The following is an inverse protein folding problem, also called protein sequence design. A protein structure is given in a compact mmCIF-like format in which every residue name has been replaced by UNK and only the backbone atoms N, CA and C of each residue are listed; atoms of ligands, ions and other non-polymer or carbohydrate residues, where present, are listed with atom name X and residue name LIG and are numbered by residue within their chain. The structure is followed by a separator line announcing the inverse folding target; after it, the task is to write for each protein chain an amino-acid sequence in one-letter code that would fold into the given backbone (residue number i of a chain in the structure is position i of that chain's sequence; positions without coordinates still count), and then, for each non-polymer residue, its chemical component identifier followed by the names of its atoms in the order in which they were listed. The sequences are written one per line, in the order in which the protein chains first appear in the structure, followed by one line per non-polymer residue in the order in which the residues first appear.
data_IF_074724753438
#
_entry.id   IF_074724753438
#
_cell.length_a   1.000
_cell.length_b   1.000
_cell.length_c   1.000
_cell.angle_alpha   90.00
_cell.angle_beta   90.00
_cell.angle_gamma   90.00
#
_symmetry.space_group_name_H-M   'P 1'
#
loop_
_entity.id
_entity.type
_entity.pdbx_description
1 polymer ?
#
# COMPACT_ATOMS: atom_id res chain seq x y z
N UNK A 1 25.70 43.61 28.64
CA UNK A 1 26.34 42.80 29.31
C UNK A 1 24.65 41.91 29.73
N UNK A 2 23.79 42.08 30.11
CA UNK A 2 23.31 41.10 30.05
C UNK A 2 22.42 40.84 29.08
N UNK A 3 22.13 40.51 28.18
CA UNK A 3 21.43 40.93 26.81
C UNK A 3 21.68 39.30 26.05
N UNK A 4 23.72 38.98 26.25
CA UNK A 4 24.10 38.05 26.14
C UNK A 4 23.63 36.66 26.50
N UNK A 5 23.12 36.22 27.75
CA UNK A 5 22.85 35.67 28.77
C UNK A 5 21.33 34.90 28.04
N UNK A 6 20.71 35.92 28.24
CA UNK A 6 19.18 35.42 27.25
C UNK A 6 19.20 35.04 26.16
N UNK A 7 20.02 35.43 24.98
CA UNK A 7 20.10 34.54 23.67
C UNK A 7 20.23 33.26 23.81
N UNK A 8 21.76 33.01 24.71
CA UNK A 8 22.02 31.74 24.60
C UNK A 8 21.14 30.30 25.69
N UNK A 9 20.72 31.19 26.10
CA UNK A 9 19.42 30.25 26.49
C UNK A 9 17.87 30.00 25.87
N UNK A 10 17.29 30.62 24.93
CA UNK A 10 16.79 30.92 23.90
C UNK A 10 17.30 30.04 22.65
N UNK A 11 18.68 29.65 22.79
CA UNK A 11 19.21 28.41 21.37
C UNK A 11 19.34 27.10 21.89
N UNK A 12 19.37 26.85 23.23
CA UNK A 12 19.47 25.80 24.13
C UNK A 12 17.73 25.21 24.11
N UNK A 13 17.01 26.16 24.57
CA UNK A 13 15.19 25.71 24.59
C UNK A 13 14.97 25.27 22.82
N UNK A 14 15.62 26.13 22.00
CA UNK A 14 14.99 25.98 20.25
C UNK A 14 15.57 24.12 20.25
N UNK A 15 16.73 24.28 20.64
CA UNK A 15 17.05 22.52 19.90
C UNK A 15 16.49 21.61 20.95
N UNK A 16 16.22 21.78 21.81
CA UNK A 16 14.94 20.55 22.46
C UNK A 16 13.94 20.41 21.81
N UNK A 17 13.53 21.58 21.73
CA UNK A 17 11.94 21.30 21.29
C UNK A 17 12.46 21.01 19.46
N UNK A 18 13.34 20.76 18.80
CA UNK A 18 13.32 19.84 17.69
C UNK A 18 13.55 18.15 17.75
N UNK A 19 14.29 18.07 18.58
CA UNK A 19 14.49 16.76 19.37
C UNK A 19 13.20 16.36 19.46
N UNK A 20 12.54 16.96 20.29
CA UNK A 20 11.23 16.20 20.23
C UNK A 20 10.18 15.62 19.25
N UNK A 21 10.26 16.95 18.41
CA UNK A 21 9.73 16.71 17.19
C UNK A 21 10.09 15.48 16.10
N UNK A 22 11.43 14.90 16.06
CA UNK A 22 11.82 14.34 15.33
C UNK A 22 11.01 12.75 15.87
N UNK A 23 11.41 12.69 17.22
CA UNK A 23 10.61 11.80 17.69
C UNK A 23 9.64 11.16 17.27
N UNK A 24 8.62 12.41 17.20
CA UNK A 24 6.98 12.07 16.76
C UNK A 24 6.83 11.35 15.95
N UNK A 25 7.96 12.24 14.44
CA UNK A 25 7.83 11.43 13.36
C UNK A 25 7.99 10.06 13.15
N UNK A 26 9.23 9.40 13.70
CA UNK A 26 9.64 8.19 13.56
C UNK A 26 8.25 7.25 14.72
N UNK A 27 7.33 7.83 15.54
CA UNK A 27 6.06 7.31 15.67
C UNK A 27 5.37 6.84 14.78
N UNK A 28 4.88 8.31 14.05
CA UNK A 28 3.78 7.96 12.94
C UNK A 28 4.05 6.77 11.84
N UNK A 29 5.63 6.98 11.55
CA UNK A 29 6.13 5.48 10.64
C UNK A 29 5.67 4.04 10.87
N UNK A 30 5.48 3.90 12.10
CA UNK A 30 5.34 2.56 13.45
C UNK A 30 3.43 1.98 12.47
N UNK A 31 2.92 3.44 13.08
CA UNK A 31 1.23 3.08 12.87
C UNK A 31 1.10 3.10 11.45
N UNK A 32 1.53 3.32 10.33
CA UNK A 32 1.82 3.04 8.96
C UNK A 32 1.54 1.80 8.75
N UNK A 33 2.20 0.86 9.16
CA UNK A 33 2.75 -0.24 9.02
C UNK A 33 1.84 -1.44 9.30
N UNK A 34 1.17 -0.89 10.48
CA UNK A 34 -0.43 -1.69 11.06
C UNK A 34 -1.42 -1.36 10.04
N UNK A 35 -1.76 -0.85 8.95
CA UNK A 35 -2.80 -0.60 8.21
C UNK A 35 -3.45 -1.62 7.17
N UNK A 36 -2.45 -2.30 7.20
CA UNK A 36 -2.81 -3.77 6.41
C UNK A 36 -3.97 -4.24 6.70
N UNK A 37 -4.86 -4.59 6.54
CA UNK A 37 -6.12 -5.22 6.34
C UNK A 37 -5.95 -6.33 5.60
N UNK A 38 -5.59 -7.55 6.15
CA UNK A 38 -5.23 -8.81 4.99
C UNK A 38 -6.42 -9.53 5.42
N UNK A 39 -7.10 -9.48 4.33
CA UNK A 39 -8.39 -10.37 3.96
C UNK A 39 -7.89 -11.64 3.12
N UNK A 40 -8.16 -12.55 4.01
CA UNK A 40 -7.52 -14.51 3.34
C UNK A 40 -8.42 -14.92 2.70
N UNK A 41 -9.22 -14.13 2.54
CA UNK A 41 -10.69 -14.72 1.84
C UNK A 41 -10.36 -14.21 0.13
N UNK A 42 -9.62 -12.99 -0.15
CA UNK A 42 -9.36 -12.61 -1.45
C UNK A 42 -7.41 -12.71 -2.52
N UNK A 43 -7.12 -13.40 -1.19
CA UNK A 43 -5.97 -13.95 -1.33
C UNK A 43 -4.90 -13.19 -0.28
N UNK A 44 -3.74 -13.37 -0.83
CA UNK A 44 -2.36 -12.63 0.91
C UNK A 44 -1.22 -11.39 -0.26
N UNK A 45 -0.88 -10.69 0.70
CA UNK A 45 -0.08 -9.79 0.43
C UNK A 45 1.15 -10.22 -0.51
N UNK A 46 1.69 -10.03 -1.49
CA UNK A 46 2.84 -10.42 -2.26
C UNK A 46 4.05 -9.49 -1.67
N UNK A 47 5.41 -10.00 -2.04
CA UNK A 47 6.44 -8.73 -2.24
C UNK A 47 6.91 -7.98 -3.59
N UNK A 48 7.24 -7.23 -2.80
CA UNK A 48 7.52 -6.30 -4.05
C UNK A 48 8.85 -6.66 -4.69
N UNK A 49 9.49 -7.39 -4.99
CA UNK A 49 10.57 -7.83 -5.76
C UNK A 49 9.84 -8.90 -6.68
N UNK A 50 8.81 -9.60 -6.08
CA UNK A 50 8.52 -10.83 -6.66
C UNK A 50 7.24 -10.87 -7.39
N UNK A 51 6.52 -10.53 -8.39
CA UNK A 51 5.65 -10.67 -8.81
C UNK A 51 5.29 -11.08 -10.53
N UNK A 52 4.44 -11.37 -10.99
CA UNK A 52 4.56 -12.41 -12.38
C UNK A 52 3.90 -11.07 -13.47
N UNK A 53 3.05 -10.14 -13.47
CA UNK A 53 3.03 -9.24 -14.06
C UNK A 53 2.61 -7.62 -13.39
N UNK A 54 2.66 -6.68 -14.12
CA UNK A 54 2.29 -4.99 -13.39
C UNK A 54 1.19 -4.62 -14.43
N UNK A 55 0.12 -4.19 -13.87
CA UNK A 55 -1.14 -3.78 -13.97
C UNK A 55 -1.12 -2.32 -13.50
N UNK A 56 -1.14 -1.18 -14.77
CA UNK A 56 -1.41 0.20 -14.48
C UNK A 56 -2.91 0.67 -14.21
N UNK A 57 -3.47 1.56 -13.03
CA UNK A 57 -4.38 1.75 -12.82
C UNK A 57 -4.64 3.13 -13.27
N UNK A 58 -5.12 3.09 -14.46
CA UNK A 58 -5.09 4.70 -15.11
C UNK A 58 -6.75 5.35 -14.35
N UNK A 59 -7.02 6.48 -14.25
CA UNK A 59 -8.52 7.28 -13.96
C UNK A 59 -9.37 6.99 -13.90
N UNK A 60 -9.40 6.24 -15.43
CA UNK A 60 -11.11 5.64 -15.85
C UNK A 60 -11.11 4.26 -15.87
N UNK A 61 -10.18 3.27 -15.27
CA UNK A 61 -10.16 2.01 -14.75
C UNK A 61 -11.57 1.22 -14.02
N UNK A 62 -12.48 0.63 -14.36
CA UNK A 62 -13.10 0.40 -13.79
C UNK A 62 -13.40 -1.17 -12.97
N UNK A 63 -12.66 -2.08 -13.74
CA UNK A 63 -12.01 -3.34 -13.78
C UNK A 63 -10.66 -3.88 -14.42
N UNK A 64 -10.48 -5.04 -13.63
CA UNK A 64 -9.26 -5.76 -14.07
C UNK A 64 -9.47 -7.32 -13.94
N UNK A 65 -8.40 -7.70 -15.43
CA UNK A 65 -8.23 -9.34 -15.16
C UNK A 65 -7.34 -9.94 -14.48
N UNK A 66 -7.39 -10.85 -13.67
CA UNK A 66 -6.00 -11.24 -13.04
C UNK A 66 -6.69 -13.12 -13.00
N UNK A 67 -5.25 -13.99 -12.88
CA UNK A 67 -5.37 -15.10 -12.92
C UNK A 67 -4.91 -15.57 -11.92
N UNK A 68 -5.98 -16.84 -11.21
CA UNK A 68 -6.07 -17.18 -9.87
C UNK A 68 -4.48 -17.86 -10.12
N UNK A 69 -3.69 -17.60 -8.33
CA UNK A 69 -2.28 -17.47 -7.95
C UNK A 69 -1.53 -16.57 -9.02
N UNK A 70 -1.77 -15.93 -9.31
CA UNK A 70 -1.11 -14.95 -9.88
C UNK A 70 -0.24 -14.14 -9.14
N UNK A 71 0.76 -13.29 -8.96
CA UNK A 71 0.71 -12.03 -8.22
C UNK A 71 0.56 -10.93 -9.29
N UNK A 72 0.66 -9.86 -9.20
CA UNK A 72 -0.01 -8.10 -9.26
C UNK A 72 0.57 -7.43 -9.11
N UNK A 73 1.68 -6.82 -9.34
CA UNK A 73 2.25 -5.38 -9.01
C UNK A 73 1.26 -4.45 -9.58
N UNK A 74 0.40 -3.56 -8.60
CA UNK A 74 -0.58 -2.84 -8.75
C UNK A 74 -0.21 -1.42 -9.30
N UNK A 75 0.26 -0.36 -10.37
CA UNK A 75 0.36 0.61 -10.06
C UNK A 75 -0.22 1.74 -10.27
N UNK A 76 -0.86 2.95 -9.48
CA UNK A 76 -1.80 4.09 -9.71
C UNK A 76 -1.00 4.93 -10.79
N UNK A 77 -1.60 4.88 -12.23
CA UNK A 77 -1.11 6.14 -12.92
C UNK A 77 -0.48 7.64 -12.47
N UNK A 78 -1.48 7.99 -11.31
CA UNK A 78 -1.80 9.56 -11.43
C UNK A 78 -0.62 9.77 -9.78
N UNK A 79 -0.88 8.26 -8.93
CA UNK A 79 -0.23 8.96 -7.80
C UNK A 79 1.01 8.49 -7.74
N UNK A 80 1.72 7.30 -8.58
CA UNK A 80 2.62 6.59 -8.70
C UNK A 80 2.55 5.40 -7.85
N UNK A 81 1.92 5.45 -6.82
CA UNK A 81 1.63 4.10 -5.72
C UNK A 81 1.57 2.77 -6.21
N UNK A 82 1.88 2.10 -5.67
CA UNK A 82 1.96 0.62 -5.83
C UNK A 82 2.01 -0.27 -4.90
N UNK A 83 1.62 -1.40 -5.00
CA UNK A 83 1.22 -2.78 -3.78
C UNK A 83 1.41 -4.06 -5.00
N UNK A 84 1.60 -5.22 -3.92
CA UNK A 84 1.99 -6.22 -4.71
C UNK A 84 0.74 -7.45 -4.08
N UNK A 85 -0.19 -7.64 -4.93
CA UNK A 85 -1.13 -9.34 -4.43
C UNK A 85 -1.03 -10.01 -5.00
N UNK A 86 -0.90 -11.07 -4.21
CA UNK A 86 -1.29 -12.39 -4.84
C UNK A 86 -2.63 -13.11 -4.50
N UNK A 87 -2.86 -13.27 -5.54
CA UNK A 87 -4.55 -14.04 -5.83
C UNK A 87 -5.07 -15.51 -5.59
N UNK A 88 -4.41 -15.75 -4.86
CA UNK A 88 -4.77 -17.34 -3.98
C UNK A 88 -5.94 -17.34 -3.21
N UNK A 89 -6.50 -17.37 -4.27
CA UNK A 89 -7.84 -17.14 -3.75
C UNK A 89 -9.38 -18.02 -4.48
N UNK A 90 -10.35 -18.30 -3.62
CA UNK A 90 -11.06 -18.64 -4.63
C UNK A 90 -12.35 -18.19 -5.22
N UNK A 91 -11.93 -16.02 -4.50
CA UNK A 91 -13.21 -15.38 -4.92
C UNK A 91 -13.21 -15.46 -6.06
N UNK A 92 -14.41 -15.35 -7.59
CA UNK A 92 -14.13 -15.24 -8.60
C UNK A 92 -14.59 -13.62 -8.92
N UNK A 93 -14.94 -12.62 -8.51
CA UNK A 93 -15.35 -11.37 -8.68
C UNK A 93 -15.20 -10.60 -7.13
N UNK A 94 -14.45 -9.95 -7.17
CA UNK A 94 -14.43 -9.01 -5.78
C UNK A 94 -13.63 -7.45 -6.29
N UNK A 95 -14.22 -6.48 -5.19
CA UNK A 95 -13.59 -5.23 -5.30
C UNK A 95 -12.23 -4.71 -4.83
N UNK A 96 -11.34 -4.45 -5.78
CA UNK A 96 -9.87 -4.38 -6.03
C UNK A 96 -9.87 -3.52 -3.89
N UNK A 97 -10.22 -2.80 -3.98
CA UNK A 97 -10.84 -2.32 -2.49
C UNK A 97 -10.33 -2.84 -1.15
N UNK A 98 -10.73 -3.95 -1.37
CA UNK A 98 -10.82 -5.50 -0.42
C UNK A 98 -9.71 -5.50 0.20
N UNK A 99 -8.45 -5.54 -0.89
CA UNK A 99 -7.29 -5.66 -0.66
C UNK A 99 -6.15 -4.60 -0.82
N UNK A 100 -6.64 -3.39 -1.43
CA UNK A 100 -5.69 -2.65 -1.88
C UNK A 100 -5.41 -1.31 0.12
N UNK A 101 -4.09 -1.22 -0.37
CA UNK A 101 -3.32 -0.26 0.92
C UNK A 101 -4.56 0.93 0.88
N UNK A 102 -5.06 1.19 2.22
CA UNK A 102 -5.60 2.42 3.31
C UNK A 102 -5.09 3.53 1.84
N UNK A 103 -6.17 4.00 1.31
CA UNK A 103 -6.09 5.21 0.12
C UNK A 103 -5.53 5.05 -0.84
N UNK A 104 -5.48 3.82 -1.11
CA UNK A 104 -4.50 3.68 -2.96
C UNK A 104 -5.33 3.87 -4.00
N UNK A 105 -6.74 3.61 -3.84
CA UNK A 105 -7.88 3.76 -4.92
C UNK A 105 -9.12 4.95 -4.45
N UNK A 106 -8.51 5.97 -3.19
CA UNK A 106 -9.82 6.77 -2.83
C UNK A 106 -10.99 6.07 -2.79
N UNK A 107 -11.74 7.05 -3.63
CA UNK A 107 -13.03 6.71 -3.49
C UNK A 107 -13.54 5.60 -4.65
N UNK A 108 -12.75 5.59 -5.89
CA UNK A 108 -12.67 4.72 -6.74
C UNK A 108 -13.17 3.09 -6.41
N UNK A 109 -14.37 2.32 -7.04
CA UNK A 109 -14.40 1.01 -7.32
C UNK A 109 -13.82 0.69 -8.98
N UNK A 110 -13.04 -0.33 -8.40
CA UNK A 110 -12.86 -1.17 -9.55
C UNK A 110 -13.18 -2.62 -9.06
N UNK A 111 -13.35 -3.31 -10.04
CA UNK A 111 -14.00 -5.18 -9.70
C UNK A 111 -12.71 -5.92 -10.25
N UNK A 112 -12.22 -6.70 -9.40
CA UNK A 112 -11.41 -7.75 -9.98
C UNK A 112 -12.02 -9.20 -10.30
N UNK A 113 -11.18 -9.64 -11.51
CA UNK A 113 -12.01 -10.84 -12.32
C UNK A 113 -11.26 -11.70 -12.54
N UNK A 114 -10.85 -12.86 -11.40
CA UNK A 114 -10.02 -13.71 -11.43
C UNK A 114 -10.54 -14.97 -12.43
N UNK A 115 -9.73 -15.20 -13.31
CA UNK A 115 -9.82 -16.07 -14.05
C UNK A 115 -8.81 -17.39 -13.68
N UNK A 116 -8.96 -18.33 -14.37
CA UNK A 116 -8.83 -19.57 -14.48
C UNK A 116 -7.42 -19.85 -14.43
N UNK A 117 -6.52 -20.54 -13.71
CA UNK A 117 -5.29 -21.10 -14.15
C UNK A 117 -5.37 -22.09 -15.12
N UNK A 118 -4.74 -21.98 -16.13
CA UNK A 118 -4.32 -23.64 -16.95
C UNK A 118 -3.60 -24.22 -16.29
N UNK A 119 -2.11 -24.00 -15.33
CA UNK A 119 -1.86 -24.95 -14.65
C UNK A 119 -2.48 -25.82 -14.07
N UNK A 120 -3.41 -25.60 -13.45
CA UNK A 120 -4.02 -26.67 -12.97
C UNK A 120 -5.32 -27.25 -13.28
N UNK A 121 -4.90 -27.27 -14.82
CA UNK A 121 -6.24 -28.02 -15.84
C UNK A 121 -5.44 -28.67 -16.26
N UNK A 122 -4.36 -29.82 -16.16
CA UNK A 122 -3.72 -30.73 -16.58
C UNK A 122 -4.37 -32.39 -16.82
N UNK A 123 -5.81 -32.67 -16.14
CA UNK A 123 -6.16 -33.85 -15.85
C UNK A 123 -7.59 -33.70 -16.61
N UNK A 124 -7.84 -32.64 -17.89
CA UNK A 124 -9.05 -33.26 -18.45
C UNK A 124 -8.35 -33.58 -20.06
#
# INVERSE_FOLDING_TARGET
MLIGKSQKESLVRSCAAMISFIAALMFASAVQAAGYAVDQDFGSPGQEGNFDRIITIAPDVKWVNVTRDEAIKFVDSASGKSFVWRFDTLANVFDLGRVAPTGFLGERHIDVYVGFNPRYNRGG
#
